data_IF_107239885948
#
_entry.id   IF_107239885948
#
_cell.length_a   1.000
_cell.length_b   1.000
_cell.length_c   1.000
_cell.angle_alpha   90.00
_cell.angle_beta   90.00
_cell.angle_gamma   90.00
#
_symmetry.space_group_name_H-M   'P 1'
#
loop_
_entity.id
_entity.type
_entity.pdbx_description
1 polymer ?
#
# COMPACT_ATOMS: atom_id res chain seq x y z
N UNK A 1 31.65 -6.82 -15.38
CA UNK A 1 30.44 -7.90 -15.38
C UNK A 1 30.63 -8.02 -13.22
N UNK A 2 29.75 -7.36 -12.62
CA UNK A 2 30.06 -7.32 -11.17
C UNK A 2 28.78 -8.25 -10.68
N UNK A 3 29.30 -9.29 -9.92
CA UNK A 3 28.18 -10.17 -9.07
C UNK A 3 27.68 -10.32 -7.87
N UNK A 4 27.08 -9.20 -8.00
CA UNK A 4 26.10 -8.96 -6.61
C UNK A 4 25.57 -10.54 -5.47
N UNK A 5 26.52 -10.96 -4.49
CA UNK A 5 26.05 -12.42 -3.97
C UNK A 5 24.97 -12.14 -2.94
N UNK A 6 23.70 -12.53 -2.89
CA UNK A 6 22.14 -12.02 -2.50
C UNK A 6 22.86 -13.24 -1.10
N UNK A 7 22.32 -13.03 0.28
CA UNK A 7 22.48 -13.78 1.22
C UNK A 7 21.39 -14.47 1.57
N UNK A 8 21.40 -15.85 2.21
CA UNK A 8 20.15 -16.44 2.63
C UNK A 8 20.12 -15.33 3.94
N UNK A 9 18.71 -15.66 4.88
CA UNK A 9 18.19 -16.09 5.83
C UNK A 9 17.97 -17.44 6.06
N UNK A 10 18.88 -17.07 7.57
CA UNK A 10 18.52 -18.69 8.45
C UNK A 10 17.39 -19.33 9.01
N UNK A 11 17.44 -20.24 8.86
CA UNK A 11 16.07 -21.37 9.06
C UNK A 11 16.42 -21.48 10.82
N UNK A 12 15.12 -20.94 11.25
CA UNK A 12 14.66 -21.50 12.35
C UNK A 12 14.42 -23.23 12.37
N UNK A 13 15.45 -23.80 13.42
CA UNK A 13 15.31 -24.93 13.56
C UNK A 13 14.31 -25.21 14.86
N UNK A 14 13.06 -25.28 14.74
CA UNK A 14 11.88 -25.23 15.89
C UNK A 14 12.28 -27.06 16.07
N UNK A 15 12.65 -26.72 17.20
CA UNK A 15 12.47 -28.24 18.30
C UNK A 15 11.31 -28.87 18.37
N UNK A 16 11.37 -30.74 18.09
CA UNK A 16 10.61 -31.11 19.09
C UNK A 16 9.81 -30.57 19.91
N UNK A 17 8.48 -30.47 20.16
CA UNK A 17 7.73 -30.87 21.33
C UNK A 17 6.55 -30.05 21.46
N UNK A 18 5.18 -30.84 21.46
CA UNK A 18 3.82 -30.67 21.32
C UNK A 18 3.06 -31.36 20.59
N UNK A 19 2.60 -32.37 20.83
CA UNK A 19 1.69 -33.56 21.05
C UNK A 19 0.49 -32.71 20.95
N UNK A 20 0.03 -31.80 20.31
CA UNK A 20 -0.98 -31.01 20.38
C UNK A 20 -2.18 -32.00 19.61
N UNK A 21 -2.91 -33.37 19.74
CA UNK A 21 -4.43 -33.35 19.64
C UNK A 21 -4.73 -32.24 19.75
N UNK A 22 -4.66 -31.50 18.87
CA UNK A 22 -5.96 -30.54 18.15
C UNK A 22 -6.95 -31.75 17.83
N UNK A 23 -7.89 -31.13 17.91
CA UNK A 23 -9.28 -31.96 17.07
C UNK A 23 -9.38 -31.26 15.70
N UNK A 24 -8.46 -31.90 15.10
CA UNK A 24 -8.44 -31.25 13.63
C UNK A 24 -10.23 -31.53 13.56
N UNK A 25 -10.70 -30.23 12.41
CA UNK A 25 -12.23 -30.62 12.05
C UNK A 25 -11.84 -31.70 10.63
N UNK A 26 -13.13 -32.64 10.70
CA UNK A 26 -12.35 -33.60 9.84
C UNK A 26 -12.20 -33.06 8.16
N UNK A 27 -12.62 -31.84 8.31
CA UNK A 27 -12.66 -31.23 7.11
C UNK A 27 -10.93 -30.97 6.49
N UNK A 28 -10.29 -30.73 7.71
CA UNK A 28 -8.97 -30.48 7.42
C UNK A 28 -8.40 -31.74 6.74
N UNK A 29 -8.15 -32.46 7.51
CA UNK A 29 -7.59 -34.06 6.78
C UNK A 29 -7.89 -34.45 5.55
N UNK A 30 -9.74 -34.27 5.15
CA UNK A 30 -9.92 -34.05 4.27
C UNK A 30 -9.33 -33.22 2.44
N UNK A 31 -9.09 -32.19 2.88
CA UNK A 31 -8.62 -31.01 2.05
C UNK A 31 -6.69 -31.45 1.71
N UNK A 32 -6.07 -32.65 1.98
CA UNK A 32 -5.05 -32.92 1.26
C UNK A 32 -4.73 -34.45 0.22
N UNK A 33 -4.98 -33.35 -0.94
CA UNK A 33 -4.96 -34.23 -1.87
C UNK A 33 -3.74 -35.03 -2.29
N UNK A 34 -2.78 -34.75 -1.46
CA UNK A 34 -1.09 -34.75 -2.19
C UNK A 34 -0.70 -36.36 -1.57
N UNK A 35 -1.29 -36.93 -0.39
CA UNK A 35 -1.34 -38.12 0.30
C UNK A 35 -2.21 -39.18 -0.34
N UNK A 36 -3.22 -38.95 -1.02
CA UNK A 36 -4.39 -39.92 -1.64
C UNK A 36 -3.40 -41.33 -2.55
N UNK A 37 -3.62 -42.39 -2.57
CA UNK A 37 -3.19 -43.19 -3.42
C UNK A 37 -4.33 -43.05 -4.76
N UNK A 38 -5.78 -43.36 -4.16
CA UNK A 38 -6.49 -43.10 -5.40
C UNK A 38 -6.90 -42.11 -6.40
N UNK A 39 -6.82 -42.06 -8.03
CA UNK A 39 -7.13 -41.51 -8.96
C UNK A 39 -8.60 -40.49 -8.69
N UNK A 40 -9.60 -41.71 -8.24
CA UNK A 40 -10.99 -40.58 -8.14
C UNK A 40 -11.01 -40.21 -6.89
N UNK A 41 -10.29 -40.56 -5.71
CA UNK A 41 -10.46 -39.92 -4.96
C UNK A 41 -10.04 -38.35 -4.27
N UNK A 42 -8.59 -38.53 -5.06
CA UNK A 42 -7.81 -37.19 -5.51
C UNK A 42 -8.42 -36.32 -6.05
N UNK A 43 -9.18 -36.63 -7.06
CA UNK A 43 -10.06 -35.68 -8.09
C UNK A 43 -10.77 -35.12 -7.41
N UNK A 44 -12.02 -36.23 -6.59
CA UNK A 44 -12.92 -35.43 -5.67
C UNK A 44 -12.86 -34.22 -4.89
N UNK A 45 -11.34 -34.46 -4.22
CA UNK A 45 -10.98 -33.42 -3.21
C UNK A 45 -10.48 -32.42 -4.03
N UNK A 46 -9.77 -32.54 -5.05
CA UNK A 46 -9.35 -31.19 -5.65
C UNK A 46 -10.77 -30.11 -6.16
N UNK A 47 -11.47 -30.85 -6.65
CA UNK A 47 -12.66 -30.31 -6.69
C UNK A 47 -13.40 -29.78 -5.47
N UNK A 48 -13.60 -30.14 -4.84
CA UNK A 48 -13.89 -29.33 -3.32
C UNK A 48 -13.12 -27.99 -3.11
N UNK A 49 -11.95 -28.55 -3.10
CA UNK A 49 -10.83 -27.35 -3.00
C UNK A 49 -11.17 -25.92 -4.22
N UNK A 50 -11.07 -26.64 -5.50
CA UNK A 50 -11.11 -25.63 -6.39
C UNK A 50 -12.88 -25.10 -6.04
N UNK A 51 -13.51 -25.09 -5.66
CA UNK A 51 -15.18 -24.92 -5.56
C UNK A 51 -14.96 -23.80 -4.76
N UNK A 52 -14.37 -24.32 -3.28
CA UNK A 52 -14.36 -23.85 -2.12
C UNK A 52 -13.31 -22.57 -2.32
N UNK A 53 -12.36 -22.30 -3.03
CA UNK A 53 -11.57 -21.25 -3.42
C UNK A 53 -12.52 -20.35 -4.81
N UNK A 54 -12.76 -20.90 -5.48
CA UNK A 54 -14.10 -20.22 -6.57
C UNK A 54 -15.15 -19.47 -5.59
N UNK A 55 -15.34 -20.37 -4.74
CA UNK A 55 -16.33 -19.29 -3.80
C UNK A 55 -16.10 -18.39 -2.75
N UNK A 56 -14.71 -18.61 -2.32
CA UNK A 56 -14.23 -17.70 -1.64
C UNK A 56 -13.44 -15.97 -2.39
N UNK A 57 -13.22 -16.18 -3.90
CA UNK A 57 -12.69 -15.58 -4.37
C UNK A 57 -14.03 -14.83 -5.02
N UNK A 58 -15.04 -15.18 -5.24
CA UNK A 58 -16.02 -14.85 -5.75
C UNK A 58 -16.60 -13.39 -4.62
N UNK A 59 -16.62 -14.05 -3.29
CA UNK A 59 -16.92 -13.64 -1.96
C UNK A 59 -16.37 -12.19 -1.72
N UNK A 60 -14.36 -12.31 -1.34
CA UNK A 60 -13.63 -11.59 -1.73
C UNK A 60 -13.82 -10.35 -2.53
N UNK A 61 -13.71 -10.94 -3.64
CA UNK A 61 -13.84 -9.65 -4.81
C UNK A 61 -15.20 -8.60 -4.55
N UNK A 62 -16.55 -9.34 -4.20
CA UNK A 62 -17.60 -8.66 -3.71
C UNK A 62 -17.37 -7.78 -2.57
N UNK A 63 -16.30 -8.51 -2.00
CA UNK A 63 -15.85 -7.36 -0.32
C UNK A 63 -14.99 -6.27 -1.08
N UNK A 64 -13.67 -6.47 -1.75
CA UNK A 64 -12.47 -5.90 -2.51
C UNK A 64 -13.60 -4.30 -3.40
N UNK A 65 -14.66 -4.80 -3.61
CA UNK A 65 -15.21 -3.22 -4.66
C UNK A 65 -15.98 -2.74 -4.10
N UNK A 66 -16.69 -3.23 -2.87
CA UNK A 66 -17.25 -2.38 -1.50
C UNK A 66 -15.79 -1.67 -0.48
N UNK A 67 -15.08 -2.43 -0.30
CA UNK A 67 -13.88 -1.30 0.29
C UNK A 67 -13.13 -0.91 -0.62
N UNK A 68 -12.78 -0.82 -1.46
CA UNK A 68 -12.46 0.22 -2.27
C UNK A 68 -13.29 1.55 -2.94
N UNK A 69 -14.23 1.05 -3.16
CA UNK A 69 -15.80 2.21 -3.08
C UNK A 69 -15.78 3.03 -1.79
N UNK A 70 -15.63 2.32 -0.49
CA UNK A 70 -15.74 2.97 0.83
C UNK A 70 -13.97 3.84 1.01
N UNK A 71 -13.31 3.00 0.32
CA UNK A 71 -11.84 4.17 0.68
C UNK A 71 -11.75 5.06 -0.25
N UNK A 72 -12.68 4.96 -1.62
CA UNK A 72 -12.19 6.00 -2.54
C UNK A 72 -13.17 7.60 -1.88
N UNK A 73 -14.83 6.80 -1.30
CA UNK A 73 -15.43 8.32 -1.11
C UNK A 73 -14.33 8.76 0.24
N UNK A 74 -14.01 7.34 1.12
CA UNK A 74 -13.08 8.41 2.08
C UNK A 74 -11.86 8.96 2.09
N UNK A 75 -11.07 8.76 1.16
CA UNK A 75 -10.00 8.85 0.52
C UNK A 75 -10.15 10.66 -0.29
N UNK A 76 -10.97 10.68 -0.68
CA UNK A 76 -11.19 11.78 -1.17
C UNK A 76 -10.88 13.39 -0.60
N UNK A 77 -10.51 12.99 0.69
CA UNK A 77 -9.70 14.39 1.09
C UNK A 77 -8.71 13.77 2.55
N UNK A 78 -8.09 12.56 2.46
CA UNK A 78 -7.14 12.10 3.79
C UNK A 78 -6.03 12.31 2.63
N UNK A 79 -5.42 12.35 1.39
CA UNK A 79 -4.44 12.76 0.80
C UNK A 79 -4.32 13.92 0.26
N UNK A 80 -5.00 14.80 0.47
CA UNK A 80 -5.38 15.99 -0.02
C UNK A 80 -4.67 17.20 0.99
N UNK A 81 -3.51 18.00 0.80
CA UNK A 81 -2.99 18.82 1.33
C UNK A 81 -3.69 19.65 2.17
N UNK A 82 -4.35 19.73 2.94
CA UNK A 82 -5.02 20.79 3.90
C UNK A 82 -4.55 22.27 2.92
N UNK A 83 -6.12 22.73 2.80
CA UNK A 83 -5.86 24.11 2.34
C UNK A 83 -6.18 24.98 3.39
N UNK A 84 -5.00 26.06 3.30
CA UNK A 84 -4.84 27.16 4.98
C UNK A 84 -6.08 27.67 5.45
N UNK A 85 -6.97 27.77 4.60
CA UNK A 85 -8.62 28.20 4.81
C UNK A 85 -9.27 27.29 6.11
N UNK A 86 -9.05 25.85 5.05
CA UNK A 86 -9.81 24.67 5.90
C UNK A 86 -9.09 24.44 7.68
N UNK A 87 -7.97 24.80 7.97
CA UNK A 87 -7.16 25.05 9.49
C UNK A 87 -7.71 25.63 10.31
N UNK A 88 -9.22 25.22 11.02
CA UNK A 88 -9.40 25.91 12.12
C UNK A 88 -8.76 26.45 12.92
N UNK A 89 -8.14 28.23 13.55
CA UNK A 89 -7.09 28.58 14.40
C UNK A 89 -7.38 28.42 16.05
N UNK A 90 -8.98 28.04 16.07
CA UNK A 90 -9.10 28.19 17.52
C UNK A 90 -8.95 27.64 18.57
N UNK A 91 -8.04 26.22 17.95
CA UNK A 91 -7.10 25.27 18.54
C UNK A 91 -5.79 26.15 19.03
N UNK A 92 -5.67 27.44 18.51
CA UNK A 92 -3.75 27.77 18.77
C UNK A 92 -4.03 28.00 20.29
N UNK A 93 -3.02 26.95 21.18
CA UNK A 93 -3.25 26.89 22.54
C UNK A 93 -2.29 27.92 23.13
N UNK A 94 -2.72 29.09 22.95
CA UNK A 94 -2.23 30.39 23.57
C UNK A 94 -2.32 30.70 24.86
N UNK A 95 -2.01 29.85 25.72
CA UNK A 95 -1.60 29.65 27.05
C UNK A 95 -0.37 29.62 27.69
N UNK A 96 0.83 29.42 26.63
CA UNK A 96 2.02 28.92 26.85
C UNK A 96 2.72 31.05 26.55
N UNK A 97 3.61 31.04 27.50
CA UNK A 97 3.98 32.18 27.35
C UNK A 97 5.04 32.27 25.72
N UNK A 98 5.17 31.39 25.58
CA UNK A 98 6.38 31.74 24.12
C UNK A 98 5.28 31.83 22.89
N UNK A 99 3.79 31.60 22.77
CA UNK A 99 2.77 30.91 21.97
C UNK A 99 2.81 29.48 21.22
N UNK A 100 1.46 28.94 21.09
CA UNK A 100 2.29 27.53 20.72
C UNK A 100 2.09 27.70 18.93
N UNK A 101 2.70 26.65 18.46
CA UNK A 101 2.53 26.39 17.10
C UNK A 101 1.74 26.68 15.70
N UNK A 102 1.99 27.63 15.22
CA UNK A 102 0.39 27.94 14.26
C UNK A 102 0.78 26.95 12.97
N UNK A 103 0.03 25.72 12.89
CA UNK A 103 -0.29 25.13 11.80
C UNK A 103 -0.21 25.51 10.50
N UNK A 104 -0.98 26.66 10.14
CA UNK A 104 -1.67 27.78 9.64
C UNK A 104 -0.74 28.09 8.83
N UNK A 105 0.07 28.45 9.04
CA UNK A 105 1.22 29.19 8.90
C UNK A 105 2.62 27.88 8.16
N UNK A 106 2.71 27.07 8.75
CA UNK A 106 3.50 26.32 8.73
C UNK A 106 3.16 25.51 7.13
N UNK A 107 1.53 25.21 7.30
CA UNK A 107 0.61 25.27 5.92
C UNK A 107 1.18 26.04 4.78
N UNK A 108 0.75 26.95 5.09
CA UNK A 108 1.12 28.18 4.23
C UNK A 108 2.43 28.43 3.75
N UNK A 109 3.23 28.81 4.45
CA UNK A 109 4.69 28.45 4.09
C UNK A 109 5.01 27.52 3.24
N UNK A 110 4.75 26.28 3.42
CA UNK A 110 5.09 25.09 2.53
C UNK A 110 4.22 25.28 0.92
N UNK A 111 3.20 25.84 0.84
CA UNK A 111 2.51 25.57 -0.16
C UNK A 111 3.33 27.08 -1.27
N UNK A 112 3.26 28.07 -0.53
CA UNK A 112 4.34 29.16 -1.10
C UNK A 112 5.31 28.53 -1.92
N UNK A 113 6.21 27.86 -0.94
CA UNK A 113 7.90 27.53 -0.80
C UNK A 113 7.70 26.57 -2.24
N UNK A 114 6.55 25.23 -2.62
CA UNK A 114 5.85 24.45 -3.07
C UNK A 114 5.70 25.02 -4.43
N UNK A 115 4.97 26.08 -4.83
CA UNK A 115 4.47 27.01 -5.73
C UNK A 115 5.82 27.67 -6.26
N UNK A 116 6.52 28.31 -5.94
CA UNK A 116 8.09 28.82 -6.49
C UNK A 116 9.21 27.41 -6.68
N UNK A 117 9.10 26.54 -6.28
CA UNK A 117 9.75 25.42 -6.56
C UNK A 117 9.16 24.75 -7.99
N UNK A 118 7.63 25.11 -8.02
CA UNK A 118 7.13 23.95 -9.13
C UNK A 118 7.36 25.05 -10.87
N UNK A 119 7.21 26.86 -10.39
CA UNK A 119 7.25 27.72 -11.30
C UNK A 119 8.86 27.97 -11.57
N UNK A 120 9.92 27.76 -11.07
CA UNK A 120 11.50 28.21 -11.16
C UNK A 120 11.65 26.45 -11.73
N UNK A 121 10.99 25.84 -11.55
CA UNK A 121 11.33 24.05 -12.07
C UNK A 121 10.90 24.23 -13.80
N UNK A 122 9.80 24.73 -13.88
CA UNK A 122 8.92 24.63 -15.31
C UNK A 122 9.53 25.90 -15.52
N UNK A 123 10.12 27.12 -15.30
CA UNK A 123 10.98 28.15 -15.74
C UNK A 123 12.09 28.00 -16.57
N UNK A 124 13.17 27.07 -15.57
CA UNK A 124 14.30 26.60 -16.12
C UNK A 124 14.09 24.68 -17.06
N UNK A 125 12.95 24.32 -16.94
CA UNK A 125 12.59 23.43 -18.02
C UNK A 125 12.62 23.93 -19.70
N UNK A 126 11.72 25.08 -19.44
CA UNK A 126 11.75 26.04 -20.57
C UNK A 126 13.16 26.59 -21.12
N UNK A 127 13.53 26.99 -20.28
CA UNK A 127 14.93 27.93 -21.16
C UNK A 127 16.34 26.40 -21.06
N UNK A 128 16.07 25.66 -20.64
CA UNK A 128 16.87 23.97 -21.23
C UNK A 128 16.40 23.52 -22.29
N UNK A 129 14.79 23.50 -22.85
CA UNK A 129 14.81 23.08 -24.19
C UNK A 129 14.51 24.05 -24.95
N UNK A 130 15.16 25.59 -24.67
CA UNK A 130 15.01 26.15 -25.83
C UNK A 130 16.47 26.58 -26.01
N UNK A 131 17.83 26.44 -25.48
CA UNK A 131 18.75 26.26 -25.95
C UNK A 131 19.30 24.97 -26.56
N UNK A 132 18.58 23.68 -26.74
CA UNK A 132 18.56 22.92 -28.02
C UNK A 132 18.23 22.97 -29.38
N UNK A 133 17.66 24.42 -29.40
CA UNK A 133 16.89 24.47 -30.91
C UNK A 133 17.63 25.55 -31.90
N UNK A 134 18.98 25.70 -30.82
CA UNK A 134 19.06 27.43 -31.87
C UNK A 134 20.82 26.97 -32.58
N UNK A 135 21.35 25.70 -32.89
CA UNK A 135 22.31 25.63 -34.08
C UNK A 135 22.53 25.40 -34.95
N UNK A 136 22.59 27.11 -35.57
CA UNK A 136 23.10 27.23 -36.64
C UNK A 136 22.78 26.49 -38.36
N UNK A 137 22.33 27.32 -38.97
CA UNK A 137 22.69 26.86 -40.79
C UNK A 137 23.89 27.75 -41.08
N UNK A 138 24.59 27.86 -42.12
CA UNK A 138 24.11 27.06 -43.45
C UNK A 138 24.27 26.08 -44.59
#
# INVERSE_FOLDING_TARGET
MSQGQQSSPNQPASSKGGSSVTAESPEARSDDWTDVKDPGERRKIQNKLAQRRFRDKIKEQKEETERNAENQRRAGSSYASPEPENIDTSQSLSGLPWGGISIKHIVEKGKSKEQRSQQNSRESSIHESASYTGGTHP
#
